data_IF_254962567939
#
_entry.id   IF_254962567939
#
_cell.length_a   1.000
_cell.length_b   1.000
_cell.length_c   1.000
_cell.angle_alpha   90.00
_cell.angle_beta   90.00
_cell.angle_gamma   90.00
#
_symmetry.space_group_name_H-M   'P 1'
#
loop_
_entity.id
_entity.type
_entity.pdbx_description
1 polymer ?
#
# COMPACT_ATOMS: atom_id res chain seq x y z
N UNK A 1 11.82 7.11 -19.12
CA UNK A 1 12.11 6.65 -17.77
C UNK A 1 10.87 7.72 -16.52
N UNK A 2 9.77 7.51 -16.50
CA UNK A 2 9.16 8.36 -15.14
C UNK A 2 9.36 7.59 -13.57
N UNK A 3 10.40 8.70 -13.64
CA UNK A 3 10.36 8.37 -11.90
C UNK A 3 9.17 9.00 -11.60
N UNK A 4 8.67 8.06 -10.82
CA UNK A 4 7.04 8.06 -11.08
C UNK A 4 7.72 8.32 -9.01
N UNK A 5 7.68 9.48 -8.59
CA UNK A 5 7.86 9.90 -7.78
C UNK A 5 6.03 9.88 -6.46
N UNK A 6 5.64 9.52 -7.17
CA UNK A 6 4.50 8.96 -6.26
C UNK A 6 4.26 7.81 -5.10
N UNK A 7 4.37 7.76 -3.88
CA UNK A 7 4.09 6.59 -3.02
C UNK A 7 3.41 5.46 -3.54
N UNK A 8 3.23 4.46 -2.90
CA UNK A 8 1.80 3.94 -3.11
C UNK A 8 0.22 3.63 -2.66
N UNK A 9 0.35 4.68 -1.92
CA UNK A 9 -0.92 5.46 -1.79
C UNK A 9 -0.91 6.00 -2.99
N UNK A 10 -0.31 6.91 -3.48
CA UNK A 10 -0.62 8.08 -4.39
C UNK A 10 -1.11 7.49 -6.06
N UNK A 11 0.00 5.87 -6.07
CA UNK A 11 -0.35 5.03 -7.48
C UNK A 11 -1.54 4.38 -7.31
N UNK A 12 -2.27 3.80 -5.54
CA UNK A 12 -3.41 2.90 -5.17
C UNK A 12 -4.73 3.92 -5.28
N UNK A 13 -4.55 5.32 -4.89
CA UNK A 13 -5.43 6.36 -4.95
C UNK A 13 -5.51 6.73 -7.07
N UNK A 14 -3.91 6.62 -7.22
CA UNK A 14 -4.44 7.35 -9.19
C UNK A 14 -5.64 6.01 -9.93
N UNK A 15 -5.21 4.59 -9.26
CA UNK A 15 -6.04 3.75 -9.77
C UNK A 15 -7.56 3.48 -9.71
N UNK A 16 -7.43 3.88 -8.14
CA UNK A 16 -8.84 3.75 -7.58
C UNK A 16 -9.90 5.05 -7.95
N UNK A 17 -9.09 5.78 -8.04
CA UNK A 17 -9.97 7.19 -8.49
C UNK A 17 -9.94 7.10 -9.96
N UNK A 18 -9.58 6.55 -11.03
CA UNK A 18 -9.97 6.23 -12.40
C UNK A 18 -11.03 5.16 -12.47
N UNK A 19 -10.83 4.52 -11.44
CA UNK A 19 -12.47 3.53 -11.58
C UNK A 19 -13.33 3.67 -10.66
N UNK A 20 -13.39 4.88 -9.52
CA UNK A 20 -14.21 5.03 -8.77
C UNK A 20 -14.32 6.62 -7.88
N UNK A 21 -13.59 7.81 -9.19
CA UNK A 21 -14.05 9.04 -8.94
C UNK A 21 -13.57 9.18 -7.79
N UNK A 22 -12.87 8.89 -6.56
CA UNK A 22 -12.72 9.64 -5.62
C UNK A 22 -11.27 9.03 -4.58
N UNK A 23 -10.53 9.53 -4.21
CA UNK A 23 -9.10 8.88 -3.35
C UNK A 23 -9.75 7.64 -2.65
N UNK A 24 -9.06 6.17 -2.87
CA UNK A 24 -9.18 5.31 -2.30
C UNK A 24 -8.33 5.72 -0.88
N UNK A 25 -9.68 5.01 0.22
CA UNK A 25 -9.47 4.78 1.74
C UNK A 25 -8.67 3.94 2.12
N UNK A 26 -7.43 3.59 2.96
CA UNK A 26 -6.46 2.81 3.06
C UNK A 26 -7.13 1.19 3.51
N UNK A 27 -8.47 1.38 3.47
CA UNK A 27 -9.33 0.21 4.02
C UNK A 27 -9.55 -0.46 2.48
N UNK A 28 -9.92 0.10 1.74
CA UNK A 28 -10.14 0.20 0.15
C UNK A 28 -8.71 -0.15 -0.34
N UNK A 29 -7.98 0.12 -0.37
CA UNK A 29 -6.43 -0.39 -0.61
C UNK A 29 -6.25 -1.58 -0.35
N UNK A 30 -6.68 -2.11 1.25
CA UNK A 30 -6.35 -3.26 2.02
C UNK A 30 -7.29 -4.38 0.82
N UNK A 31 -8.61 -3.80 1.02
CA UNK A 31 -9.35 -4.91 0.36
C UNK A 31 -9.24 -5.30 -0.93
N UNK A 32 -8.56 -4.05 -1.80
CA UNK A 32 -8.02 -4.82 -3.19
C UNK A 32 -7.00 -5.49 -3.04
N UNK A 33 -6.14 -5.12 -2.20
CA UNK A 33 -4.93 -5.94 -2.07
C UNK A 33 -5.20 -7.67 -1.87
N UNK A 34 -6.39 -7.71 -1.03
CA UNK A 34 -6.99 -9.51 -0.10
C UNK A 34 -7.43 -10.00 -1.89
N UNK A 35 -7.84 -9.22 -2.47
CA UNK A 35 -8.01 -9.70 -4.15
C UNK A 35 -6.94 -10.29 -4.81
N UNK A 36 -5.57 -9.98 -4.64
CA UNK A 36 -4.37 -10.42 -4.86
C UNK A 36 -4.23 -12.08 -5.22
N UNK A 37 -3.20 -12.88 -5.61
CA UNK A 37 -3.23 -14.20 -5.29
C UNK A 37 -1.69 -14.20 -4.37
N UNK A 38 -1.40 -14.94 -4.09
CA UNK A 38 -0.54 -15.19 -2.83
C UNK A 38 1.29 -14.69 -3.06
N UNK A 39 1.61 -15.35 -4.21
CA UNK A 39 2.85 -14.64 -5.04
C UNK A 39 3.07 -12.94 -4.85
N UNK A 40 1.73 -12.53 -5.71
CA UNK A 40 1.82 -11.22 -5.65
C UNK A 40 1.11 -10.71 -4.34
N UNK A 41 0.09 -10.72 -3.51
CA UNK A 41 0.60 -10.14 -1.71
C UNK A 41 1.80 -10.22 -1.85
N UNK A 42 3.07 -11.37 -1.43
CA UNK A 42 4.12 -11.37 -1.16
C UNK A 42 5.13 -9.95 -1.67
N UNK A 43 4.52 -10.07 -3.06
CA UNK A 43 6.38 -9.13 -3.68
C UNK A 43 5.21 -7.71 -3.56
N UNK A 44 3.77 -7.66 -3.33
CA UNK A 44 3.55 -5.90 -2.95
C UNK A 44 4.19 -5.66 -1.93
N UNK A 45 3.90 -6.43 -0.74
CA UNK A 45 4.51 -6.26 0.79
C UNK A 45 5.77 -6.20 0.55
N UNK A 46 6.68 -6.66 -0.09
CA UNK A 46 8.42 -6.43 -0.11
C UNK A 46 8.43 -5.31 -0.96
N UNK A 47 7.85 -4.30 -1.89
CA UNK A 47 7.80 -3.25 -2.31
C UNK A 47 7.73 -1.87 -1.39
N UNK A 48 6.46 -2.53 -0.67
CA UNK A 48 6.27 -1.34 0.47
C UNK A 48 7.23 -1.12 0.78
N UNK A 49 7.65 -2.53 1.52
CA UNK A 49 8.88 -1.71 2.79
C UNK A 49 10.06 -1.56 2.35
N UNK A 50 10.33 -1.74 0.57
CA UNK A 50 11.37 -0.91 -0.19
C UNK A 50 10.91 0.45 0.10
N UNK A 51 9.96 1.00 0.08
CA UNK A 51 9.41 2.18 -0.21
C UNK A 51 9.15 2.63 1.22
N UNK A 52 8.74 1.63 2.12
CA UNK A 52 8.76 2.74 3.87
C UNK A 52 10.35 2.66 4.13
N UNK A 53 10.88 2.28 3.75
CA UNK A 53 13.08 2.58 3.95
C UNK A 53 13.59 3.31 2.97
N UNK A 54 12.33 4.00 1.92
CA UNK A 54 13.25 5.26 1.22
C UNK A 54 13.74 6.22 2.13
N UNK A 55 14.02 7.19 1.66
CA UNK A 55 14.47 8.68 2.41
C UNK A 55 13.11 9.56 2.72
N UNK A 56 13.37 9.89 4.24
CA UNK A 56 12.24 10.67 4.82
C UNK A 56 13.09 12.08 4.91
N UNK A 57 12.17 12.40 4.22
CA UNK A 57 12.75 14.27 4.41
C UNK A 57 11.55 14.53 5.56
N UNK A 58 12.02 15.76 6.39
CA UNK A 58 12.07 15.86 7.73
C UNK A 58 10.61 16.62 7.93
N UNK A 59 10.17 17.03 7.25
CA UNK A 59 8.99 17.35 6.93
C UNK A 59 7.92 17.10 7.87
N UNK A 60 6.74 17.76 8.58
CA UNK A 60 5.63 17.52 9.22
C UNK A 60 4.87 16.86 8.15
N UNK A 61 4.51 16.88 6.97
CA UNK A 61 3.69 16.57 5.95
C UNK A 61 4.34 14.88 5.41
N UNK A 62 5.55 14.54 5.28
CA UNK A 62 6.11 13.64 5.33
C UNK A 62 5.86 12.84 6.20
N UNK A 63 5.91 12.92 7.60
CA UNK A 63 6.20 12.08 8.83
C UNK A 63 4.20 11.20 8.87
N UNK A 64 3.48 12.85 9.18
CA UNK A 64 2.03 11.72 8.41
C UNK A 64 1.43 11.13 7.96
N UNK A 65 2.46 11.26 6.82
CA UNK A 65 1.92 10.62 5.50
C UNK A 65 2.59 9.30 5.82
N UNK A 66 4.41 8.77 6.21
CA UNK A 66 4.77 8.13 6.44
C UNK A 66 3.68 7.15 8.21
N UNK A 67 3.36 7.78 8.70
CA UNK A 67 2.51 6.98 9.64
C UNK A 67 1.03 6.43 9.19
N UNK A 68 0.64 6.96 8.15
CA UNK A 68 -0.18 6.47 7.14
C UNK A 68 -0.27 4.98 6.56
N UNK A 69 0.85 5.32 5.87
CA UNK A 69 1.88 4.10 5.05
C UNK A 69 2.20 2.98 5.99
N UNK A 70 2.94 2.80 7.14
CA UNK A 70 3.13 2.18 8.45
C UNK A 70 1.61 1.34 8.78
N UNK A 71 0.78 2.35 9.15
CA UNK A 71 -0.39 1.62 8.99
C UNK A 71 -1.07 0.89 8.22
N UNK A 72 -1.20 1.55 6.79
CA UNK A 72 -1.68 0.36 6.01
C UNK A 72 -0.78 -0.71 5.80
N UNK A 73 0.73 -1.08 6.01
CA UNK A 73 1.53 -1.88 5.94
C UNK A 73 1.13 -2.91 7.01
N UNK A 74 0.88 -2.55 7.93
CA UNK A 74 0.02 -3.52 9.46
C UNK A 74 -0.83 -4.37 8.96
N UNK A 75 -2.00 -3.58 8.03
CA UNK A 75 -3.17 -4.28 8.00
C UNK A 75 -3.12 -4.78 6.54
N UNK A 76 -2.40 -4.55 5.78
CA UNK A 76 -1.89 -5.64 4.01
C UNK A 76 -1.35 -6.55 5.12
N UNK A 77 -0.33 -6.20 5.93
CA UNK A 77 0.04 -7.61 6.50
C UNK A 77 -0.79 -8.92 7.21
N UNK A 78 -1.38 -7.89 7.94
CA UNK A 78 -2.89 -9.12 8.67
C UNK A 78 -3.55 -9.60 8.09
N UNK A 79 -4.04 -9.19 7.04
CA UNK A 79 -4.72 -9.80 5.61
C UNK A 79 -4.19 -10.81 4.79
N UNK A 80 -2.50 -10.62 4.46
CA UNK A 80 -2.01 -11.35 4.16
C UNK A 80 -1.34 -13.01 5.26
N UNK A 81 -1.26 -13.05 6.04
CA UNK A 81 -1.03 -13.74 7.45
C UNK A 81 -2.34 -14.36 7.01
N UNK A 82 -3.69 -13.76 7.72
CA UNK A 82 -4.94 -14.10 7.42
C UNK A 82 -5.25 -15.29 6.59
N UNK A 83 -4.83 -14.68 5.21
CA UNK A 83 -5.30 -15.63 3.98
C UNK A 83 -4.15 -16.67 3.62
N UNK A 84 -3.16 -16.00 4.24
CA UNK A 84 -1.86 -17.43 3.97
C UNK A 84 -2.40 -18.60 4.79
N UNK A 85 -3.09 -18.50 5.95
CA UNK A 85 -3.32 -19.79 7.12
C UNK A 85 -4.93 -19.90 6.45
N UNK A 86 -5.67 -19.40 5.52
CA UNK A 86 -6.62 -19.94 4.87
C UNK A 86 -5.93 -20.60 3.36
N UNK A 87 -4.80 -20.88 3.28
CA UNK A 87 -4.84 -21.45 1.77
C UNK A 87 -5.38 -20.98 0.70
N UNK A 88 -5.42 -19.64 0.83
CA UNK A 88 -5.78 -18.59 -0.43
C UNK A 88 -4.83 -18.20 -0.86
#
# INVERSE_FOLDING_TARGET
>A
MADDDRDFIDRADSITSKLYGKPASTDQIAENFALYGLKKRAATLDNFDTELCGEIDSSPHSLRRRVQLMALRKKMGTVHEALRKARR
#
